data_IF_691258577209
#
_entry.id   IF_691258577209
#
_cell.length_a   1.000
_cell.length_b   1.000
_cell.length_c   1.000
_cell.angle_alpha   90.00
_cell.angle_beta   90.00
_cell.angle_gamma   90.00
#
_symmetry.space_group_name_H-M   'P 1'
#
loop_
_entity.id
_entity.type
_entity.pdbx_description
1 polymer ?
#
# COMPACT_ATOMS: atom_id res chain seq x y z
N UNK A 1 -17.07 0.40 -33.05
CA UNK A 1 -16.67 -0.36 -31.75
C UNK A 1 -15.16 -0.24 -31.79
N UNK A 2 -14.44 0.60 -30.53
CA UNK A 2 -13.21 0.67 -30.58
C UNK A 2 -12.82 -1.21 -30.07
N UNK A 3 -11.68 -1.51 -31.20
CA UNK A 3 -10.48 -2.08 -30.89
C UNK A 3 -9.78 -2.50 -29.54
N UNK A 4 -10.27 -2.99 -28.52
CA UNK A 4 -9.80 -2.61 -27.59
C UNK A 4 -9.09 -4.83 -27.46
N UNK A 5 -7.47 -4.15 -27.16
CA UNK A 5 -6.97 -5.41 -26.89
C UNK A 5 -6.59 -5.38 -25.09
N UNK A 6 -6.74 -6.60 -24.57
CA UNK A 6 -6.40 -6.82 -23.14
C UNK A 6 -5.03 -7.54 -23.63
N UNK A 7 -4.08 -6.52 -22.62
CA UNK A 7 -2.85 -7.07 -22.41
C UNK A 7 -1.87 -7.03 -21.25
N UNK A 8 -1.41 -8.42 -20.39
CA UNK A 8 -1.53 -8.87 -19.31
C UNK A 8 0.37 -8.08 -18.97
N UNK A 9 0.40 -7.23 -17.88
CA UNK A 9 1.67 -6.33 -17.55
C UNK A 9 2.11 -6.70 -15.99
N UNK A 10 3.04 -7.00 -15.79
CA UNK A 10 3.93 -7.32 -14.39
C UNK A 10 4.33 -5.85 -14.04
N UNK A 11 4.44 -5.63 -12.90
CA UNK A 11 4.51 -4.30 -12.23
C UNK A 11 5.23 -4.53 -10.71
N UNK A 12 6.61 -4.84 -11.14
CA UNK A 12 7.36 -4.37 -9.76
C UNK A 12 7.05 -2.98 -8.67
N UNK A 13 7.09 -3.19 -7.92
CA UNK A 13 7.20 -1.95 -6.74
C UNK A 13 7.88 -2.19 -5.43
N UNK A 14 8.84 -1.19 -5.23
CA UNK A 14 9.39 -1.11 -3.98
C UNK A 14 9.36 0.37 -3.06
N UNK A 15 8.73 -0.29 -1.31
CA UNK A 15 8.77 0.73 -0.62
C UNK A 15 10.21 1.16 -0.36
N UNK A 16 9.71 2.77 -0.63
CA UNK A 16 10.77 3.69 0.07
C UNK A 16 11.23 3.38 1.74
N UNK A 17 9.96 2.61 2.40
CA UNK A 17 10.42 2.72 3.97
C UNK A 17 10.98 1.53 4.27
N UNK A 18 9.94 0.70 4.03
CA UNK A 18 10.49 -1.18 4.70
C UNK A 18 11.39 -1.47 3.96
N UNK A 19 12.01 -1.33 2.60
CA UNK A 19 12.73 -1.64 0.96
C UNK A 19 12.07 -3.28 0.64
N UNK A 20 10.59 -3.39 0.91
CA UNK A 20 10.22 -4.47 0.27
C UNK A 20 9.69 -4.14 -0.49
N UNK A 21 10.15 -5.62 -1.54
CA UNK A 21 9.92 -5.41 -3.18
C UNK A 21 8.74 -6.39 -3.54
N UNK A 22 7.92 -6.06 -4.09
CA UNK A 22 6.91 -7.21 -4.80
C UNK A 22 6.92 -6.54 -5.90
N UNK A 23 5.88 -7.47 -6.46
CA UNK A 23 5.25 -7.33 -7.87
C UNK A 23 3.69 -7.67 -8.04
N UNK A 24 2.92 -6.62 -8.82
CA UNK A 24 1.76 -6.91 -9.09
C UNK A 24 1.30 -6.99 -10.60
N UNK A 25 0.04 -7.85 -11.05
CA UNK A 25 -0.33 -8.37 -12.37
C UNK A 25 -1.50 -7.03 -12.27
N UNK A 26 -1.02 -6.46 -13.99
CA UNK A 26 -2.34 -5.91 -13.86
C UNK A 26 -2.95 -6.32 -15.49
N UNK A 27 -4.26 -5.95 -15.67
CA UNK A 27 -4.31 -6.22 -17.12
C UNK A 27 -4.72 -4.99 -17.97
N UNK A 28 -4.27 -4.19 -18.74
CA UNK A 28 -4.42 -3.18 -19.86
C UNK A 28 -5.29 -3.45 -20.40
N UNK A 29 -6.50 -2.34 -20.76
CA UNK A 29 -7.20 -2.56 -21.97
C UNK A 29 -6.94 -1.39 -22.98
N UNK A 30 -6.33 -1.14 -23.75
CA UNK A 30 -6.02 -0.02 -24.76
C UNK A 30 -7.07 -0.18 -25.43
N UNK A 31 -7.77 1.45 -25.63
CA UNK A 31 -8.78 1.35 -26.47
C UNK A 31 -8.16 2.93 -27.50
N UNK A 32 -8.55 2.54 -29.29
CA UNK A 32 -8.22 3.08 -29.77
C UNK A 32 -9.31 4.16 -30.71
N UNK A 33 -9.86 5.26 -31.27
CA UNK A 33 -10.55 5.44 -31.91
C UNK A 33 -10.25 5.90 -33.21
N UNK A 34 -10.85 6.06 -34.22
CA UNK A 34 -10.56 6.39 -35.70
C UNK A 34 -10.41 7.89 -36.19
N UNK A 35 -10.23 8.48 -34.78
CA UNK A 35 -9.59 9.98 -34.43
C UNK A 35 -8.20 10.12 -33.90
N UNK A 36 -7.60 8.91 -33.84
CA UNK A 36 -6.28 8.63 -33.14
C UNK A 36 -6.08 9.17 -31.46
N UNK A 37 -7.40 9.30 -31.18
CA UNK A 37 -7.25 9.23 -29.81
C UNK A 37 -7.30 8.06 -28.83
N UNK A 38 -6.04 7.92 -27.99
CA UNK A 38 -5.91 6.89 -26.93
C UNK A 38 -6.62 6.58 -25.93
N UNK A 39 -6.88 5.95 -25.05
CA UNK A 39 -6.87 5.49 -23.91
C UNK A 39 -6.84 4.21 -22.93
N UNK A 40 -6.18 4.34 -21.65
CA UNK A 40 -5.71 3.28 -21.19
C UNK A 40 -6.85 2.55 -20.27
N UNK A 41 -7.42 1.33 -19.62
CA UNK A 41 -8.00 1.13 -18.51
C UNK A 41 -7.38 0.12 -18.28
N UNK A 42 -6.85 0.40 -16.68
CA UNK A 42 -6.29 -0.53 -15.99
C UNK A 42 -6.89 -1.39 -15.33
N UNK A 43 -6.81 -2.39 -15.07
CA UNK A 43 -7.53 -3.92 -14.13
C UNK A 43 -6.53 -4.56 -13.22
N UNK A 44 -6.53 -4.43 -11.61
CA UNK A 44 -6.00 -5.72 -10.58
C UNK A 44 -7.06 -6.62 -10.68
N UNK A 45 -6.70 -7.85 -10.62
CA UNK A 45 -8.05 -8.82 -10.60
C UNK A 45 -9.34 -9.02 -10.64
N UNK A 46 -9.02 -7.97 -11.63
CA UNK A 46 -10.51 -8.10 -12.40
C UNK A 46 -11.47 -6.85 -12.31
N UNK A 47 -10.59 -5.87 -11.01
CA UNK A 47 -11.32 -4.79 -10.84
C UNK A 47 -10.24 -3.67 -11.42
N UNK A 48 -11.13 -2.33 -11.77
CA UNK A 48 -10.69 -1.30 -12.40
C UNK A 48 -10.36 -0.52 -11.16
N UNK A 49 -8.37 0.35 -11.17
CA UNK A 49 -7.53 0.34 -10.46
C UNK A 49 -7.36 1.44 -11.40
N UNK A 50 -6.17 2.64 -10.80
CA UNK A 50 -5.40 3.54 -11.51
C UNK A 50 -4.55 2.40 -12.05
N UNK A 51 -3.55 3.47 -12.46
CA UNK A 51 -2.69 2.58 -13.45
C UNK A 51 -1.47 2.89 -12.37
N UNK A 52 -0.68 1.84 -12.22
CA UNK A 52 0.76 1.49 -11.26
C UNK A 52 1.38 2.41 -10.82
N UNK A 53 1.69 3.52 -11.50
CA UNK A 53 2.30 4.35 -10.83
C UNK A 53 1.44 5.51 -9.66
N UNK A 54 -0.09 5.63 -9.84
CA UNK A 54 -0.68 6.68 -9.21
C UNK A 54 -0.37 6.02 -7.84
N UNK A 55 0.26 5.59 -6.62
CA UNK A 55 0.24 5.48 -5.61
C UNK A 55 -0.30 4.14 -5.24
N UNK A 56 0.69 3.13 -4.82
CA UNK A 56 0.30 1.96 -4.47
C UNK A 56 0.83 2.16 -2.70
N UNK A 57 -0.14 1.15 -2.08
CA UNK A 57 -0.03 0.82 -0.35
C UNK A 57 1.15 -0.05 -0.52
N UNK A 58 2.49 -0.14 0.77
CA UNK A 58 3.25 -1.22 0.51
C UNK A 58 2.13 -2.43 1.58
N UNK A 59 2.24 -3.43 1.49
CA UNK A 59 2.02 -4.73 1.73
C UNK A 59 2.33 -5.23 2.98
N UNK A 60 3.63 -4.75 3.40
CA UNK A 60 4.42 -4.97 4.30
C UNK A 60 4.55 -4.10 5.61
N UNK A 61 4.30 -2.67 5.41
CA UNK A 61 4.11 -1.88 5.98
C UNK A 61 2.70 -0.75 6.56
N UNK A 62 1.85 -0.67 5.09
CA UNK A 62 0.88 0.71 5.24
C UNK A 62 1.42 1.66 4.59
N UNK A 63 2.96 1.50 4.06
CA UNK A 63 3.03 3.23 3.47
C UNK A 63 2.97 3.16 2.41
N UNK A 64 2.63 4.69 1.96
CA UNK A 64 2.09 4.90 0.25
C UNK A 64 3.27 5.73 -0.05
N UNK A 65 4.70 5.35 0.52
CA UNK A 65 5.84 5.66 -0.20
C UNK A 65 6.17 4.78 -0.86
N UNK A 66 6.10 4.58 -2.42
CA UNK A 66 6.13 3.62 -3.69
C UNK A 66 6.42 3.76 -4.39
N UNK A 67 7.46 3.37 -4.82
CA UNK A 67 7.77 3.25 -6.52
C UNK A 67 7.49 2.08 -7.01
N UNK A 68 7.22 2.42 -8.46
CA UNK A 68 6.86 1.38 -9.63
C UNK A 68 8.19 1.51 -10.58
N UNK A 69 8.57 0.38 -10.97
CA UNK A 69 9.40 0.17 -12.29
C UNK A 69 8.37 0.04 -13.25
N UNK A 70 8.70 0.02 -14.62
CA UNK A 70 8.18 -0.67 -16.03
C UNK A 70 8.44 -2.31 -15.78
N UNK A 71 7.54 -3.23 -16.59
CA UNK A 71 7.73 -4.41 -17.07
C UNK A 71 9.06 -4.60 -17.28
N UNK A 72 9.40 -5.58 -16.64
CA UNK A 72 11.20 -6.49 -16.81
C UNK A 72 12.14 -5.58 -16.06
N UNK A 73 11.81 -4.23 -15.37
CA UNK A 73 12.93 -3.85 -14.84
C UNK A 73 13.81 -4.68 -13.54
N UNK A 74 13.21 -5.28 -13.07
CA UNK A 74 13.60 -6.71 -11.80
C UNK A 74 14.43 -7.41 -12.80
N UNK A 75 14.01 -7.91 -13.78
CA UNK A 75 14.96 -8.68 -14.86
C UNK A 75 16.21 -8.35 -14.87
N UNK A 76 16.39 -6.96 -15.56
CA UNK A 76 17.81 -6.28 -15.69
C UNK A 76 18.56 -6.24 -14.58
N UNK A 77 17.54 -5.93 -13.37
CA UNK A 77 18.22 -5.40 -11.83
C UNK A 77 18.18 -6.13 -10.66
N UNK A 78 18.60 -7.49 -10.70
CA UNK A 78 18.56 -8.79 -9.69
C UNK A 78 18.68 -8.29 -8.74
N UNK A 79 19.86 -7.28 -8.55
CA UNK A 79 20.03 -6.71 -7.31
C UNK A 79 19.36 -6.09 -6.08
N UNK A 80 17.82 -5.70 -6.74
CA UNK A 80 17.45 -5.48 -6.07
C UNK A 80 15.91 -5.76 -5.52
N UNK A 81 15.94 -7.44 -5.90
CA UNK A 81 15.04 -8.58 -5.35
C UNK A 81 16.07 -8.57 -4.31
N UNK A 82 15.13 -8.43 -2.59
CA UNK A 82 15.95 -9.31 -1.66
C UNK A 82 16.06 -11.00 -1.85
N UNK A 83 17.02 -11.37 -2.17
CA UNK A 83 17.31 -12.74 -2.02
C UNK A 83 17.07 -13.31 -0.41
N UNK A 84 16.26 -14.22 -0.21
CA UNK A 84 16.03 -14.95 1.27
C UNK A 84 17.33 -15.50 1.42
N UNK A 85 18.05 -14.84 3.26
CA UNK A 85 18.59 -15.16 3.46
C UNK A 85 19.05 -16.87 3.87
N UNK A 86 20.44 -17.18 2.96
CA UNK A 86 20.31 -18.42 3.00
C UNK A 86 20.56 -18.95 4.48
N UNK A 87 19.96 -19.90 4.77
CA UNK A 87 20.21 -19.64 6.59
C UNK A 87 22.01 -20.68 6.54
N UNK A 88 22.71 -19.82 7.13
CA UNK A 88 23.99 -20.02 7.64
C UNK A 88 24.53 -21.38 7.43
N UNK A 89 25.38 -21.76 6.66
CA UNK A 89 25.71 -23.41 6.92
C UNK A 89 26.74 -22.90 8.33
N UNK A 90 26.69 -23.87 8.70
CA UNK A 90 27.02 -23.89 10.28
C UNK A 90 28.91 -23.59 10.29
N UNK A 91 29.08 -22.21 10.05
CA UNK A 91 30.43 -22.06 10.39
C UNK A 91 30.47 -22.22 11.94
N UNK A 92 31.24 -22.65 12.30
CA UNK A 92 31.84 -22.67 13.87
C UNK A 92 31.77 -21.29 14.29
N UNK A 93 31.35 -19.83 14.86
CA UNK A 93 31.50 -18.98 15.21
C UNK A 93 31.67 -19.03 17.23
N UNK A 94 33.23 -18.62 17.23
CA UNK A 94 33.66 -18.74 18.93
C UNK A 94 32.04 -17.97 19.52
N UNK A 95 31.74 -18.42 20.35
CA UNK A 95 30.09 -17.77 20.88
C UNK A 95 30.57 -16.41 21.18
N UNK A 96 29.69 -15.82 20.38
CA UNK A 96 28.89 -14.33 20.46
C UNK A 96 28.50 -13.99 21.85
N UNK A 97 29.93 -12.88 22.83
CA UNK A 97 28.96 -12.37 23.89
C UNK A 97 27.28 -12.31 23.96
N UNK A 98 26.50 -12.50 24.67
CA UNK A 98 25.71 -11.83 24.75
C UNK A 98 25.27 -10.34 24.35
N UNK A 99 25.52 -9.97 23.04
CA UNK A 99 24.54 -8.60 22.97
C UNK A 99 22.99 -8.79 22.45
N UNK A 100 22.18 -8.34 23.04
CA UNK A 100 21.07 -7.66 22.59
C UNK A 100 20.25 -8.18 21.39
N UNK A 101 19.82 -9.41 20.74
CA UNK A 101 19.10 -9.29 19.52
C UNK A 101 18.40 -8.26 19.23
N UNK A 102 18.34 -7.63 17.82
CA UNK A 102 17.47 -7.05 17.41
C UNK A 102 16.37 -7.13 17.58
N UNK A 103 15.42 -6.73 18.58
CA UNK A 103 14.07 -6.73 18.63
C UNK A 103 13.03 -6.76 18.02
N UNK A 104 12.49 -8.11 17.18
CA UNK A 104 11.24 -8.12 16.32
C UNK A 104 10.69 -6.82 16.71
N UNK A 105 10.58 -6.08 15.98
CA UNK A 105 9.64 -5.25 15.84
C UNK A 105 8.12 -5.30 15.55
N UNK A 106 7.55 -6.25 16.17
CA UNK A 106 5.99 -6.19 16.07
C UNK A 106 5.31 -4.75 15.36
N UNK A 107 5.15 -4.91 14.08
CA UNK A 107 4.34 -3.75 13.85
C UNK A 107 2.92 -3.82 13.99
N UNK A 108 2.27 -2.92 15.12
CA UNK A 108 0.81 -2.69 15.77
C UNK A 108 0.61 -1.59 14.99
N UNK A 109 -0.71 -2.07 14.42
CA UNK A 109 -0.99 -0.95 13.98
C UNK A 109 -1.94 0.11 14.39
N UNK A 110 -1.38 0.91 15.15
CA UNK A 110 -2.00 1.97 16.38
C UNK A 110 -2.25 3.56 15.45
N UNK A 111 -1.86 3.07 14.27
CA UNK A 111 -2.30 4.62 13.71
C UNK A 111 -4.25 4.45 12.98
N UNK A 112 -4.90 3.46 12.66
CA UNK A 112 -5.78 3.80 12.29
C UNK A 112 -7.25 4.09 13.42
N UNK A 113 -6.97 3.72 14.57
CA UNK A 113 -7.75 4.26 15.98
C UNK A 113 -8.14 5.46 16.04
N UNK A 114 -6.95 6.47 15.78
CA UNK A 114 -6.58 7.88 16.12
C UNK A 114 -7.80 8.42 15.26
N UNK A 115 -7.64 8.50 13.40
CA UNK A 115 -8.33 8.84 12.80
C UNK A 115 -9.95 8.88 12.60
N UNK A 116 -10.86 7.68 13.49
CA UNK A 116 -12.18 7.56 13.60
C UNK A 116 -12.21 8.17 14.76
N UNK A 117 -11.52 8.06 16.05
CA UNK A 117 -11.68 8.79 17.40
C UNK A 117 -12.39 9.51 17.62
N UNK A 118 -11.12 10.86 17.08
CA UNK A 118 -11.61 12.41 17.21
C UNK A 118 -12.53 12.81 16.24
N UNK A 119 -13.29 12.26 15.61
CA UNK A 119 -14.24 13.16 14.60
C UNK A 119 -15.45 12.54 15.41
N UNK A 120 -15.42 11.15 16.00
CA UNK A 120 -16.85 10.30 16.45
C UNK A 120 -16.69 10.82 18.16
N UNK A 121 -15.73 11.42 19.06
CA UNK A 121 -15.98 12.00 20.43
C UNK A 121 -16.71 13.32 20.29
N UNK A 122 -16.01 13.79 19.09
CA UNK A 122 -16.61 15.74 18.93
C UNK A 122 -18.16 15.48 18.59
N UNK A 123 -18.19 14.66 17.47
CA UNK A 123 -19.67 14.63 17.31
C UNK A 123 -20.46 13.70 18.64
N UNK A 124 -20.17 13.05 19.56
CA UNK A 124 -20.49 12.68 20.62
C UNK A 124 -21.00 14.19 21.94
N UNK A 125 -19.95 14.19 21.95
CA UNK A 125 -19.86 15.74 22.58
C UNK A 125 -20.77 17.05 22.14
N UNK A 126 -21.17 17.16 21.04
CA UNK A 126 -21.88 18.06 20.40
C UNK A 126 -23.27 17.73 20.56
N UNK A 127 -23.62 16.87 20.55
CA UNK A 127 -25.19 15.80 20.77
C UNK A 127 -25.27 15.94 22.25
N UNK A 128 -24.82 15.37 22.92
CA UNK A 128 -24.73 15.85 24.11
C UNK A 128 -24.85 17.17 24.97
N UNK A 129 -24.07 18.18 23.99
CA UNK A 129 -24.16 19.37 24.85
C UNK A 129 -25.55 20.04 24.03
N UNK A 130 -26.39 19.97 22.88
CA UNK A 130 -27.53 20.10 22.03
C UNK A 130 -28.34 19.50 22.91
N UNK A 131 -28.70 18.05 23.83
CA UNK A 131 -29.21 18.38 24.78
C UNK A 131 -29.79 18.76 25.77
N UNK A 132 -28.43 18.67 26.47
CA UNK A 132 -27.98 19.05 27.94
C UNK A 132 -28.98 20.69 27.36
N UNK A 133 -28.55 22.07 26.40
CA UNK A 133 -29.04 22.72 26.29
C UNK A 133 -30.17 22.99 26.14
N UNK A 134 -31.12 21.78 25.37
CA UNK A 134 -32.21 22.07 25.09
C UNK A 134 -33.05 21.82 26.12
N UNK A 135 -32.48 20.68 27.23
CA UNK A 135 -33.45 20.49 28.59
C UNK A 135 -33.50 21.57 29.07
N UNK A 136 -32.26 22.65 29.17
CA UNK A 136 -31.70 23.96 30.47
C UNK A 136 -32.64 25.29 29.69
N UNK A 137 -33.41 24.84 28.51
CA UNK A 137 -34.08 26.01 28.21
C UNK A 137 -35.51 25.81 28.70
N UNK A 138 -35.78 26.54 30.22
CA UNK A 138 -37.39 26.59 30.26
C UNK A 138 -38.21 26.92 29.39
N UNK A 139 -39.59 26.11 29.34
CA UNK A 139 -40.72 26.65 28.29
C UNK A 139 -40.85 28.05 29.28
N UNK A 140 -41.18 29.05 28.30
CA UNK A 140 -41.68 30.21 29.02
C UNK A 140 -42.69 30.42 27.91
#
# INVERSE_FOLDING_TARGET
>A
MPDGFDTRETWPHACLRCLHVWEEQFVVRRLADSHGNAAEIWFSAGVRVPPPWSGACCPGCGAYGVTSFPSGYLARHLELVAVPEEPPQPVFVPAPRPGKAPADRAHLPGRLLIALSVPLVAFLAYELYTTLAAAARPHG
#
